data_IF_558220529480
#
_entry.id   IF_558220529480
#
_cell.length_a   1.000
_cell.length_b   1.000
_cell.length_c   1.000
_cell.angle_alpha   90.00
_cell.angle_beta   90.00
_cell.angle_gamma   90.00
#
_symmetry.space_group_name_H-M   'P 1'
#
loop_
_entity.id
_entity.type
_entity.pdbx_description
1 polymer ?
#
# COMPACT_ATOMS: atom_id res chain seq x y z
N UNK A 1 58.56 -17.48 49.18
CA UNK A 1 58.38 -17.97 47.59
C UNK A 1 56.60 -17.74 47.91
N UNK A 2 56.16 -16.55 47.93
CA UNK A 2 54.83 -16.53 47.69
C UNK A 2 53.60 -17.13 46.12
N UNK A 3 53.45 -18.15 46.25
CA UNK A 3 52.75 -18.61 44.87
C UNK A 3 51.36 -17.48 44.03
N UNK A 4 51.98 -17.00 43.40
CA UNK A 4 50.65 -16.27 42.45
C UNK A 4 49.53 -17.03 42.14
N UNK A 5 48.11 -17.10 42.91
CA UNK A 5 47.34 -17.54 42.47
C UNK A 5 46.92 -17.14 41.18
N UNK A 6 46.38 -18.22 40.33
CA UNK A 6 45.70 -17.93 39.16
C UNK A 6 45.14 -17.12 38.75
N UNK A 7 45.26 -15.56 37.95
CA UNK A 7 44.81 -14.99 37.58
C UNK A 7 43.82 -15.21 36.23
N UNK A 8 44.15 -16.26 35.46
CA UNK A 8 43.73 -16.07 34.07
C UNK A 8 42.09 -16.90 33.93
N UNK A 9 42.06 -17.87 35.07
CA UNK A 9 41.01 -18.50 35.32
C UNK A 9 39.61 -17.25 35.23
N UNK A 10 39.61 -16.52 36.03
CA UNK A 10 38.49 -15.36 36.86
C UNK A 10 38.48 -14.99 35.51
N UNK A 11 39.47 -14.32 34.51
CA UNK A 11 38.94 -13.56 33.23
C UNK A 11 38.33 -14.13 32.09
N UNK A 12 38.78 -15.49 31.76
CA UNK A 12 37.68 -16.31 31.38
C UNK A 12 35.80 -16.35 31.59
N UNK A 13 35.78 -16.89 33.11
CA UNK A 13 34.57 -16.97 33.86
C UNK A 13 33.73 -15.35 33.19
N UNK A 14 34.48 -14.41 33.90
CA UNK A 14 33.81 -13.02 32.81
C UNK A 14 33.33 -12.57 32.31
N UNK A 15 34.69 -13.28 31.26
CA UNK A 15 33.78 -12.76 29.48
C UNK A 15 33.07 -13.53 29.32
N UNK A 16 33.03 -14.65 29.62
CA UNK A 16 31.62 -15.90 29.67
C UNK A 16 30.39 -15.46 29.77
N UNK A 17 30.16 -15.23 31.39
CA UNK A 17 29.09 -14.07 32.10
C UNK A 17 28.68 -12.91 31.13
N UNK A 18 29.81 -12.18 30.92
CA UNK A 18 29.06 -11.18 29.24
C UNK A 18 28.71 -11.61 28.46
N UNK A 19 29.24 -12.52 27.79
CA UNK A 19 28.58 -12.73 26.56
C UNK A 19 27.40 -13.41 26.79
N UNK A 20 27.29 -14.16 27.80
CA UNK A 20 25.44 -14.79 28.02
C UNK A 20 24.82 -13.87 28.46
N UNK A 21 25.08 -12.54 28.63
CA UNK A 21 23.94 -11.74 29.55
C UNK A 21 24.15 -10.54 28.17
N UNK A 22 24.78 -10.90 26.51
CA UNK A 22 24.53 -9.79 25.49
C UNK A 22 23.79 -10.85 24.88
N UNK A 23 23.47 -12.33 24.87
CA UNK A 23 22.96 -12.73 24.36
C UNK A 23 21.17 -13.12 25.25
N UNK A 24 20.87 -12.54 25.90
CA UNK A 24 19.95 -12.84 26.82
C UNK A 24 18.77 -11.34 26.57
N UNK A 25 19.61 -10.39 25.64
CA UNK A 25 19.19 -8.81 25.32
C UNK A 25 17.66 -9.17 23.92
N UNK A 26 17.40 -9.73 24.73
CA UNK A 26 15.82 -9.81 23.54
C UNK A 26 14.77 -8.76 23.82
N UNK A 27 15.20 -7.20 23.57
CA UNK A 27 14.35 -6.24 24.45
C UNK A 27 13.04 -6.17 23.84
N UNK A 28 12.14 -6.94 25.21
CA UNK A 28 10.97 -7.22 24.63
C UNK A 28 10.38 -5.38 24.53
N UNK A 29 9.58 -4.95 23.44
CA UNK A 29 9.15 -3.59 23.00
C UNK A 29 7.69 -3.91 23.69
N UNK A 30 7.86 -3.11 24.87
CA UNK A 30 6.89 -2.85 25.27
C UNK A 30 5.83 -1.57 24.69
N UNK A 31 4.78 -2.22 23.88
CA UNK A 31 3.91 -1.12 23.32
C UNK A 31 2.42 -0.95 24.38
N UNK A 32 2.20 0.49 23.86
CA UNK A 32 1.25 0.90 24.66
C UNK A 32 0.37 0.57 24.31
N UNK A 33 -0.76 0.25 25.60
CA UNK A 33 -2.16 -0.72 25.50
C UNK A 33 -3.12 -0.07 24.59
N UNK A 34 -3.56 0.29 23.53
CA UNK A 34 -4.86 1.12 23.35
C UNK A 34 -5.80 0.47 23.73
N UNK A 35 -6.47 0.97 24.33
CA UNK A 35 -8.33 0.55 24.81
C UNK A 35 -9.03 1.35 23.84
N UNK A 36 -10.18 0.16 23.69
CA UNK A 36 -11.20 -0.10 22.50
C UNK A 36 -10.46 0.98 20.91
N UNK A 37 -9.53 -0.04 20.15
CA UNK A 37 -9.06 0.68 19.30
C UNK A 37 -9.96 0.34 18.27
N UNK A 38 -9.60 1.50 16.99
CA UNK A 38 -10.02 1.45 15.76
C UNK A 38 -8.80 1.07 14.75
N UNK A 39 -8.23 0.51 13.71
CA UNK A 39 -7.44 0.30 13.06
C UNK A 39 -7.10 0.86 11.78
N UNK A 40 -6.24 1.89 11.35
CA UNK A 40 -6.07 2.71 10.57
C UNK A 40 -4.83 2.77 10.20
N UNK A 41 -4.87 2.81 8.57
CA UNK A 41 -3.61 2.66 7.50
C UNK A 41 -3.91 4.16 6.56
N UNK A 42 -1.98 4.91 6.97
CA UNK A 42 -2.65 5.84 6.03
C UNK A 42 -1.40 6.12 5.03
N UNK A 43 -1.75 6.44 3.71
CA UNK A 43 -0.96 7.25 2.97
C UNK A 43 -0.77 8.43 2.72
N UNK A 44 0.16 8.68 2.07
CA UNK A 44 0.77 9.98 1.14
C UNK A 44 0.80 9.70 -0.08
N UNK A 45 -0.56 10.53 -1.15
CA UNK A 45 -0.37 9.75 -2.47
C UNK A 45 -0.40 11.56 -3.09
N UNK A 46 -0.05 12.46 -2.06
CA UNK A 46 0.54 13.56 -3.06
C UNK A 46 1.25 12.94 -3.94
N UNK A 47 1.30 13.88 -5.37
CA UNK A 47 2.24 13.26 -6.80
C UNK A 47 2.97 14.82 -6.58
N UNK A 48 4.27 15.41 -6.64
CA UNK A 48 4.55 16.47 -7.02
C UNK A 48 6.06 16.30 -8.01
N UNK A 49 5.86 17.03 -9.20
CA UNK A 49 6.29 17.58 -9.86
C UNK A 49 7.51 18.49 -9.61
N UNK A 50 8.65 18.55 -9.48
CA UNK A 50 9.62 20.18 -9.02
C UNK A 50 9.54 20.91 -10.75
N UNK A 51 8.56 21.97 -10.92
CA UNK A 51 8.96 22.55 -11.84
C UNK A 51 9.53 24.38 -11.79
N UNK A 52 10.48 25.03 -12.63
CA UNK A 52 10.46 25.91 -12.68
C UNK A 52 9.52 26.88 -11.64
N UNK A 53 8.32 26.89 -11.92
CA UNK A 53 7.01 27.30 -11.90
C UNK A 53 6.56 26.67 -10.36
N UNK A 54 6.93 25.66 -9.68
CA UNK A 54 6.22 25.46 -8.38
C UNK A 54 7.41 25.25 -7.43
N UNK A 55 8.76 25.47 -8.16
CA UNK A 55 10.25 24.93 -7.02
C UNK A 55 10.39 25.79 -5.72
N UNK A 56 9.29 27.07 -5.30
CA UNK A 56 9.23 27.25 -4.27
C UNK A 56 8.23 26.88 -3.30
N UNK A 57 7.52 26.02 -3.66
CA UNK A 57 6.28 25.06 -3.04
C UNK A 57 6.71 23.95 -2.14
N UNK A 58 6.13 23.89 -1.03
CA UNK A 58 5.95 23.11 0.16
C UNK A 58 6.63 21.71 -0.63
N UNK A 59 7.71 21.01 -0.65
CA UNK A 59 7.83 19.21 -0.25
C UNK A 59 6.78 18.65 -0.08
N UNK A 60 6.42 18.07 -0.80
CA UNK A 60 4.92 17.03 -0.39
C UNK A 60 5.21 15.79 0.96
N UNK A 61 6.12 16.28 1.60
CA UNK A 61 6.78 15.41 2.66
C UNK A 61 5.91 15.96 4.33
N UNK A 62 5.37 15.28 4.71
CA UNK A 62 4.43 15.46 5.98
C UNK A 62 4.52 14.48 7.21
N UNK A 63 4.04 14.66 8.15
CA UNK A 63 3.76 14.30 9.63
C UNK A 63 2.24 14.53 9.36
N UNK A 64 2.17 13.41 10.02
CA UNK A 64 0.29 13.34 10.92
C UNK A 64 0.09 13.78 12.19
N UNK A 65 -0.91 14.45 12.46
CA UNK A 65 -1.29 14.28 13.89
C UNK A 65 -2.06 14.42 14.19
N UNK A 66 -2.11 13.18 15.17
CA UNK A 66 -3.62 13.26 15.74
C UNK A 66 -3.77 13.79 17.35
N UNK A 67 -4.97 14.55 17.41
CA UNK A 67 -5.14 15.43 18.50
C UNK A 67 -3.87 16.17 18.45
N UNK A 68 -3.42 17.28 17.93
CA UNK A 68 -2.10 18.34 18.28
C UNK A 68 -2.36 19.02 19.34
N UNK A 69 -1.22 19.07 20.56
CA UNK A 69 -1.64 20.64 21.37
C UNK A 69 -0.89 21.64 20.74
N UNK A 70 -1.96 22.67 20.55
CA UNK A 70 -1.09 24.28 20.23
C UNK A 70 -0.38 25.05 21.27
N UNK A 71 1.01 25.24 20.37
CA UNK A 71 1.38 26.53 21.36
C UNK A 71 1.06 28.12 21.34
N UNK A 72 1.96 28.65 22.07
CA UNK A 72 1.43 30.03 22.14
C UNK A 72 1.49 30.76 20.43
N UNK A 73 2.60 30.45 19.68
CA UNK A 73 2.67 31.24 18.39
C UNK A 73 1.49 30.10 17.51
N UNK A 74 0.46 29.40 17.81
CA UNK A 74 -0.18 28.75 17.21
C UNK A 74 0.85 27.84 16.36
N UNK A 75 1.66 27.36 16.64
CA UNK A 75 2.49 26.24 16.57
C UNK A 75 2.35 25.07 16.71
N UNK A 76 1.59 23.61 16.57
CA UNK A 76 1.81 22.51 17.46
C UNK A 76 2.81 22.05 18.15
N UNK A 77 2.89 21.73 19.33
CA UNK A 77 4.14 21.47 20.56
C UNK A 77 4.34 20.07 20.22
N UNK A 78 3.22 19.46 20.58
CA UNK A 78 3.01 17.66 20.70
C UNK A 78 1.55 17.51 20.06
N UNK A 79 1.48 16.12 20.31
CA UNK A 79 0.23 14.97 19.55
C UNK A 79 0.16 13.60 20.19
N UNK A 80 -1.07 13.47 20.32
CA UNK A 80 -1.30 11.85 20.76
C UNK A 80 -0.76 10.75 20.44
N UNK A 81 -0.78 11.17 19.10
CA UNK A 81 0.20 10.58 18.32
C UNK A 81 0.83 11.04 17.07
N UNK A 82 1.61 10.42 16.44
CA UNK A 82 2.36 11.19 15.65
C UNK A 82 3.02 10.02 14.82
N UNK A 83 2.53 10.59 13.14
CA UNK A 83 3.49 9.49 12.28
C UNK A 83 4.06 10.69 11.53
N UNK A 84 5.20 10.97 11.97
CA UNK A 84 6.13 12.04 11.24
C UNK A 84 7.11 11.25 10.11
N UNK A 85 7.62 12.46 9.39
CA UNK A 85 8.66 11.76 8.06
C UNK A 85 7.70 10.85 7.29
N UNK A 86 6.83 11.02 7.16
CA UNK A 86 5.51 10.29 6.43
C UNK A 86 5.60 10.87 4.66
N UNK A 87 6.41 9.54 3.69
CA UNK A 87 7.34 10.05 2.82
C UNK A 87 5.88 9.52 1.85
N UNK A 88 5.71 10.36 0.21
CA UNK A 88 5.15 9.88 -0.89
C UNK A 88 4.95 8.34 -0.73
N UNK A 89 3.93 7.55 -1.16
CA UNK A 89 4.03 6.41 -1.89
C UNK A 89 4.78 5.56 -2.68
N UNK A 90 5.13 4.78 -2.83
CA UNK A 90 5.58 3.87 -4.33
C UNK A 90 4.68 3.52 -5.23
N UNK A 91 4.87 3.47 -6.07
CA UNK A 91 4.06 2.85 -6.81
C UNK A 91 4.22 1.24 -6.58
N UNK A 92 2.52 0.48 -7.11
CA UNK A 92 2.71 -0.97 -7.00
C UNK A 92 3.56 -1.56 -5.75
N UNK A 93 3.30 -1.19 -4.26
CA UNK A 93 4.10 -1.12 -3.44
C UNK A 93 3.75 -2.81 -3.09
N UNK A 94 4.94 -3.59 -2.33
CA UNK A 94 5.00 -4.48 -2.07
C UNK A 94 3.77 -5.67 -0.77
N UNK A 95 3.15 -6.28 -0.65
CA UNK A 95 2.26 -6.69 0.21
C UNK A 95 2.72 -6.34 1.81
N UNK A 96 3.77 -6.43 1.53
CA UNK A 96 4.33 -6.11 2.96
C UNK A 96 5.21 -4.93 3.47
N UNK A 97 4.79 -4.56 4.76
CA UNK A 97 6.18 -3.89 5.32
C UNK A 97 6.89 -4.44 6.18
N UNK A 98 8.51 -4.22 5.49
CA UNK A 98 9.52 -5.15 5.75
C UNK A 98 10.11 -5.51 7.04
N UNK A 99 8.83 -6.30 7.77
CA UNK A 99 9.12 -6.58 9.12
C UNK A 99 10.50 -6.88 9.59
N UNK A 100 10.82 -5.60 10.04
CA UNK A 100 12.51 -5.47 9.94
C UNK A 100 13.70 -4.30 9.48
N UNK A 101 12.76 -3.48 9.07
CA UNK A 101 13.46 -2.42 8.38
C UNK A 101 12.77 -1.42 9.42
N UNK A 102 13.90 -0.18 9.52
CA UNK A 102 13.43 0.92 10.67
C UNK A 102 14.25 2.82 9.63
N UNK A 103 13.47 2.49 8.61
CA UNK A 103 13.29 3.62 8.20
C UNK A 103 13.14 4.20 9.11
N UNK A 104 13.68 5.78 8.67
CA UNK A 104 13.06 7.04 9.09
C UNK A 104 11.82 7.50 8.10
N UNK A 105 12.15 7.73 7.08
CA UNK A 105 10.96 8.16 6.03
C UNK A 105 10.06 7.02 5.88
N UNK A 106 8.87 6.90 5.79
CA UNK A 106 7.73 5.64 6.46
C UNK A 106 7.17 6.52 4.89
N UNK A 107 6.54 5.25 3.77
CA UNK A 107 5.53 5.67 2.82
C UNK A 107 4.02 5.35 3.35
N UNK A 108 4.02 5.14 4.45
CA UNK A 108 2.59 4.89 5.13
C UNK A 108 2.33 4.74 6.70
N UNK A 109 1.61 5.17 7.18
CA UNK A 109 1.40 4.58 8.53
C UNK A 109 0.87 3.41 8.78
N UNK A 110 1.02 2.62 9.75
CA UNK A 110 2.34 2.66 10.64
C UNK A 110 3.80 2.02 9.81
N UNK A 111 3.84 1.74 8.81
CA UNK A 111 4.71 1.29 7.80
C UNK A 111 5.76 0.31 8.91
N UNK A 112 6.70 1.02 8.96
CA UNK A 112 7.89 0.19 9.83
C UNK A 112 7.92 0.93 11.36
N UNK A 113 7.22 1.49 11.47
CA UNK A 113 7.39 2.32 13.07
C UNK A 113 7.07 1.25 13.99
N UNK A 114 7.59 0.99 15.27
CA UNK A 114 7.30 0.79 16.48
C UNK A 114 5.87 1.10 17.47
N UNK A 115 4.80 1.22 16.46
CA UNK A 115 3.83 1.43 17.38
C UNK A 115 3.05 0.07 17.38
N UNK A 116 1.98 0.33 18.41
CA UNK A 116 0.99 -0.80 18.69
C UNK A 116 0.10 -1.12 17.08
N UNK A 117 0.05 -1.75 16.23
CA UNK A 117 -0.43 -2.72 15.58
C UNK A 117 -1.84 -3.99 15.61
N UNK A 118 -2.77 -3.92 14.36
CA UNK A 118 -3.84 -4.44 14.40
C UNK A 118 -3.58 -5.75 15.00
N UNK A 119 -4.36 -6.85 15.48
CA UNK A 119 -4.22 -7.73 15.72
C UNK A 119 -5.25 -8.36 14.69
N UNK A 120 -4.90 -10.17 14.10
CA UNK A 120 -5.97 -11.03 13.42
C UNK A 120 -7.50 -10.66 13.79
N UNK A 121 -7.52 -9.88 12.65
CA UNK A 121 -9.50 -9.77 12.59
C UNK A 121 -10.13 -10.43 11.76
N UNK A 122 -11.03 -11.85 12.25
CA UNK A 122 -11.64 -12.37 11.13
C UNK A 122 -11.08 -13.08 10.25
N UNK A 123 -9.69 -13.39 10.87
CA UNK A 123 -8.92 -14.06 9.68
C UNK A 123 -8.26 -13.35 8.79
N UNK A 124 -7.88 -12.30 8.69
CA UNK A 124 -7.26 -10.72 8.13
C UNK A 124 -5.97 -10.39 9.38
N UNK A 125 -4.89 -10.55 8.55
CA UNK A 125 -3.67 -9.50 9.54
C UNK A 125 -3.88 -8.54 9.49
N UNK A 126 -4.10 -7.57 10.29
CA UNK A 126 -3.94 -5.75 10.27
C UNK A 126 -2.97 -5.86 10.69
N UNK A 127 -1.65 -6.24 10.43
CA UNK A 127 -0.56 -5.97 11.29
C UNK A 127 0.18 -4.85 10.11
N UNK A 128 -0.34 -4.25 9.08
CA UNK A 128 -0.19 -2.83 8.69
C UNK A 128 -1.44 -1.86 8.72
N UNK A 129 -1.86 -2.28 10.23
CA UNK A 129 -2.59 -1.13 10.15
C UNK A 129 -2.11 -0.66 11.76
N UNK A 130 -2.05 0.81 11.96
CA UNK A 130 -1.89 1.39 13.68
C UNK A 130 -3.12 0.93 14.14
N UNK A 131 -2.98 0.60 15.74
CA UNK A 131 -3.95 0.92 16.27
C UNK A 131 -4.30 2.65 17.16
N UNK A 132 -5.38 3.28 17.12
CA UNK A 132 -5.86 4.74 17.23
C UNK A 132 -7.05 4.34 18.51
N UNK A 133 -7.08 5.36 19.33
CA UNK A 133 -8.22 5.19 20.22
C UNK A 133 -9.69 5.25 19.32
N UNK A 134 -10.75 4.58 19.85
CA UNK A 134 -11.98 4.91 19.04
C UNK A 134 -12.37 6.31 19.22
N UNK A 135 -13.28 7.22 18.82
CA UNK A 135 -14.13 7.78 19.25
C UNK A 135 -13.61 9.38 18.04
N UNK A 136 -13.76 10.15 18.59
CA UNK A 136 -13.49 11.41 17.84
C UNK A 136 -12.37 12.39 18.12
N UNK A 137 -11.78 12.44 17.15
CA UNK A 137 -10.36 13.16 17.19
C UNK A 137 -9.89 13.67 15.87
N UNK A 138 -8.89 15.18 16.28
CA UNK A 138 -8.47 15.79 15.47
C UNK A 138 -7.25 15.34 14.82
N UNK A 139 -7.74 15.46 12.89
CA UNK A 139 -6.48 14.93 12.36
C UNK A 139 -5.87 16.32 11.99
N UNK A 140 -4.60 16.09 11.60
CA UNK A 140 -3.76 17.28 11.35
C UNK A 140 -2.79 16.70 10.05
N UNK A 141 -2.84 17.53 9.00
CA UNK A 141 -1.41 16.75 8.55
C UNK A 141 -0.90 18.35 7.73
N UNK A 142 0.42 18.08 8.17
CA UNK A 142 1.88 19.25 8.16
C UNK A 142 2.69 18.94 6.88
N UNK A 143 3.27 19.86 5.79
CA UNK A 143 4.45 19.84 5.29
C UNK A 143 5.39 19.75 6.39
N UNK A 144 6.26 18.73 6.24
CA UNK A 144 7.97 19.18 6.76
C UNK A 144 8.68 19.03 5.42
N UNK A 145 9.78 19.87 5.88
CA UNK A 145 11.34 20.12 5.20
C UNK A 145 11.92 18.71 4.87
N UNK A 146 12.92 18.71 4.18
CA UNK A 146 13.24 17.20 3.73
C UNK A 146 14.67 17.78 4.78
N UNK A 147 14.46 17.16 6.37
CA UNK A 147 15.32 16.88 6.92
C UNK A 147 15.54 15.67 7.81
N UNK A 148 16.62 15.42 8.43
CA UNK A 148 16.19 14.48 9.77
C UNK A 148 15.87 14.52 11.13
N UNK A 149 15.67 16.07 11.64
CA UNK A 149 15.42 16.85 12.88
C UNK A 149 13.98 16.52 12.85
N UNK A 150 13.54 15.88 14.38
CA UNK A 150 12.00 15.85 14.72
C UNK A 150 11.31 16.84 14.35
N UNK A 151 9.89 16.19 13.77
CA UNK A 151 9.34 17.68 13.69
C UNK A 151 9.13 18.83 14.63
N UNK A 152 8.63 18.00 15.94
CA UNK A 152 8.33 19.08 17.22
C UNK A 152 9.64 20.02 17.43
N UNK A 153 10.51 20.03 16.80
CA UNK A 153 11.88 20.48 17.33
C UNK A 153 12.37 21.42 15.96
N UNK A 154 11.81 21.47 15.44
CA UNK A 154 11.54 22.34 14.00
C UNK A 154 11.14 24.01 14.03
N UNK A 155 11.86 24.82 13.66
CA UNK A 155 11.35 26.39 13.85
C UNK A 155 9.86 26.51 13.86
N UNK A 156 9.32 27.26 14.55
CA UNK A 156 7.61 27.57 14.53
C UNK A 156 6.70 27.58 13.27
N UNK A 157 7.51 28.38 12.41
CA UNK A 157 7.55 28.46 10.96
C UNK A 157 7.36 27.47 10.97
N UNK A 158 8.07 26.52 10.44
CA UNK A 158 8.19 25.38 9.49
C UNK A 158 7.32 24.24 9.95
N UNK A 159 6.30 24.39 11.15
CA UNK A 159 5.43 23.66 12.13
C UNK A 159 3.74 24.33 11.68
N UNK A 160 3.62 25.47 10.96
CA UNK A 160 2.57 26.05 10.77
C UNK A 160 1.41 25.57 9.34
N UNK A 161 2.48 24.85 8.31
CA UNK A 161 1.90 24.61 6.91
C UNK A 161 1.55 23.59 6.94
N UNK A 162 -0.11 23.49 7.83
CA UNK A 162 -1.16 22.77 7.09
C UNK A 162 -1.77 22.78 6.08
N UNK A 163 -1.88 21.39 5.77
CA UNK A 163 -2.44 20.88 4.51
C UNK A 163 -4.01 20.40 4.96
N UNK A 164 -4.08 19.85 5.80
CA UNK A 164 -5.67 19.15 6.55
C UNK A 164 -5.67 19.44 7.79
N UNK A 165 -6.92 19.72 8.19
CA UNK A 165 -6.83 20.02 9.41
C UNK A 165 -8.21 19.18 9.58
N UNK A 166 -8.72 18.35 9.64
CA UNK A 166 -10.27 17.84 9.79
C UNK A 166 -10.41 16.80 11.37
N UNK A 167 -12.06 16.70 11.98
CA UNK A 167 -12.19 15.43 12.70
C UNK A 167 -12.88 14.70 12.55
N UNK A 168 -12.39 13.40 13.02
CA UNK A 168 -13.14 11.94 11.93
C UNK A 168 -13.59 11.23 13.53
N UNK A 169 -14.24 10.71 13.41
CA UNK A 169 -15.01 9.60 14.14
C UNK A 169 -14.49 8.24 14.09
N UNK A 170 -13.52 7.61 14.79
CA UNK A 170 -13.41 6.44 14.26
C UNK A 170 -14.46 5.61 15.20
N UNK A 171 -15.04 4.48 14.93
CA UNK A 171 -15.66 3.46 15.33
C UNK A 171 -14.76 2.50 15.91
N UNK A 172 -15.02 1.79 17.03
CA UNK A 172 -14.37 0.72 17.47
C UNK A 172 -14.19 -0.46 16.46
N UNK A 173 -13.36 -1.00 16.84
CA UNK A 173 -13.04 -2.22 15.84
C UNK A 173 -13.03 -2.24 14.28
N UNK A 174 -13.20 -1.42 14.17
CA UNK A 174 -13.45 -0.85 12.69
C UNK A 174 -11.80 -0.35 11.87
N UNK A 175 -11.77 -0.91 10.72
CA UNK A 175 -10.69 -0.77 9.94
C UNK A 175 -10.82 0.16 8.75
N UNK A 176 -9.86 1.27 8.82
CA UNK A 176 -9.83 2.56 7.91
C UNK A 176 -8.73 2.55 6.85
N UNK A 177 -8.65 3.46 5.68
CA UNK A 177 -8.09 3.46 4.78
C UNK A 177 -8.14 4.74 4.67
N UNK A 178 -6.80 5.68 5.00
CA UNK A 178 -6.72 7.38 4.66
C UNK A 178 -5.74 7.53 3.84
N UNK A 179 -5.96 8.58 2.53
CA UNK A 179 -5.32 8.73 1.72
C UNK A 179 -5.45 10.28 1.80
N UNK A 180 -4.08 10.66 1.31
CA UNK A 180 -3.96 12.03 1.46
C UNK A 180 -3.66 12.84 0.15
N UNK A 181 -4.70 13.23 -0.62
CA UNK A 181 -5.19 13.29 -2.20
C UNK A 181 -4.97 15.00 -2.19
N UNK A 182 -4.84 14.86 -3.40
CA UNK A 182 -4.86 16.41 -4.14
C UNK A 182 -6.39 16.27 -4.58
N UNK A 183 -7.56 17.28 -4.21
CA UNK A 183 -8.66 17.14 -4.80
C UNK A 183 -9.18 17.49 -6.05
N UNK A 184 -8.53 18.92 -6.55
CA UNK A 184 -8.98 19.16 -7.87
C UNK A 184 -7.39 19.79 -8.74
N UNK A 185 -7.04 19.87 -9.41
CA UNK A 185 -6.02 20.44 -10.48
C UNK A 185 -5.81 21.75 -10.31
N UNK A 186 -7.13 22.48 -10.19
CA UNK A 186 -7.22 23.35 -10.54
C UNK A 186 -7.57 24.10 -9.51
N UNK A 187 -7.75 23.66 -8.11
CA UNK A 187 -7.61 24.50 -7.11
C UNK A 187 -6.14 24.41 -5.95
N UNK A 188 -5.79 22.86 -6.51
CA UNK A 188 -4.17 22.47 -5.86
C UNK A 188 -4.68 21.68 -4.39
N UNK A 189 -5.95 21.81 -3.93
CA UNK A 189 -6.62 21.59 -2.41
C UNK A 189 -6.37 20.02 -2.43
N UNK A 190 -5.39 20.42 -1.20
CA UNK A 190 -5.21 19.00 0.04
C UNK A 190 -6.78 18.22 0.32
N UNK A 191 -6.71 17.31 1.13
CA UNK A 191 -7.78 16.76 1.37
C UNK A 191 -7.24 15.06 2.37
N UNK A 192 -7.76 14.80 2.66
CA UNK A 192 -7.76 13.40 3.61
C UNK A 192 -9.09 12.64 3.26
N UNK A 193 -8.91 11.92 2.29
CA UNK A 193 -9.63 10.86 2.00
C UNK A 193 -10.02 9.46 3.10
N UNK A 194 -11.12 9.68 3.10
CA UNK A 194 -10.64 8.60 4.62
C UNK A 194 -12.11 7.29 4.48
N UNK A 195 -12.05 6.45 3.99
CA UNK A 195 -12.65 5.29 3.84
C UNK A 195 -12.52 4.21 4.93
N UNK A 196 -13.79 3.06 5.51
CA UNK A 196 -14.33 2.39 6.39
C UNK A 196 -14.22 0.78 5.73
N UNK A 197 -13.18 0.74 5.68
CA UNK A 197 -13.07 -1.08 5.40
C UNK A 197 -14.15 -1.85 5.53
N UNK A 198 -14.00 -2.55 4.28
CA UNK A 198 -15.80 -3.90 4.53
C UNK A 198 -15.23 -4.90 3.97
N UNK A 199 -13.70 -5.36 3.68
CA UNK A 199 -13.51 -6.91 4.32
C UNK A 199 -13.47 -7.61 5.27
N UNK A 200 -13.34 -6.96 6.87
CA UNK A 200 -13.86 -7.73 7.81
C UNK A 200 -14.87 -8.18 8.46
N UNK A 201 -16.26 -7.53 7.67
CA UNK A 201 -17.60 -7.45 7.73
C UNK A 201 -18.33 -8.09 6.40
N UNK A 202 -17.25 -8.86 5.42
CA UNK A 202 -17.22 -9.98 4.35
C UNK A 202 -17.00 -11.29 4.20
N UNK A 203 -17.54 -12.00 3.67
CA UNK A 203 -17.57 -13.74 3.76
C UNK A 203 -16.66 -13.19 2.23
N UNK A 204 -15.53 -14.33 2.02
CA UNK A 204 -14.46 -14.70 0.88
C UNK A 204 -14.21 -16.05 0.98
N UNK A 205 -14.61 -16.64 -0.28
CA UNK A 205 -14.03 -18.03 -0.50
C UNK A 205 -12.56 -17.74 -0.73
N UNK A 206 -11.88 -19.18 -0.15
CA UNK A 206 -10.61 -19.39 -0.12
C UNK A 206 -10.11 -19.60 -0.92
N UNK A 207 -10.85 -19.91 -2.82
CA UNK A 207 -10.63 -20.32 -3.77
C UNK A 207 -10.64 -19.11 -4.80
N UNK A 208 -11.20 -18.11 -4.40
CA UNK A 208 -10.99 -16.93 -4.92
C UNK A 208 -9.74 -15.96 -4.59
N UNK A 209 -9.34 -15.03 -5.31
CA UNK A 209 -8.76 -13.75 -5.32
C UNK A 209 -9.67 -12.73 -5.28
N UNK A 210 -9.53 -11.73 -4.73
CA UNK A 210 -10.62 -10.23 -4.18
C UNK A 210 -9.75 -9.39 -4.54
N UNK A 211 -10.72 -8.62 -5.35
CA UNK A 211 -10.06 -7.02 -5.86
C UNK A 211 -10.96 -5.96 -5.76
N UNK A 212 -10.79 -4.99 -5.20
CA UNK A 212 -11.70 -3.40 -5.73
C UNK A 212 -10.80 -2.47 -5.99
N UNK A 213 -11.12 -1.63 -6.89
CA UNK A 213 -11.11 -0.80 -7.63
C UNK A 213 -10.95 0.52 -7.71
N UNK A 214 -10.16 1.39 -7.10
CA UNK A 214 -10.30 2.88 -6.88
C UNK A 214 -9.95 4.42 -8.58
N UNK A 215 -10.66 5.11 -9.00
CA UNK A 215 -9.63 6.35 -9.08
C UNK A 215 -10.13 7.45 -8.26
N UNK A 216 -8.84 7.43 -7.90
CA UNK A 216 -9.01 8.52 -6.63
C UNK A 216 -8.48 10.05 -7.36
N UNK A 217 -8.14 9.61 -8.43
CA UNK A 217 -7.29 10.77 -9.27
C UNK A 217 -8.34 12.41 -9.29
N UNK A 218 -7.21 13.50 -9.04
CA UNK A 218 -7.70 14.38 -8.69
C UNK A 218 -8.85 15.12 -9.92
N UNK A 219 -10.00 16.14 -9.51
CA UNK A 219 -10.62 16.26 -10.79
C UNK A 219 -9.40 17.22 -11.59
N UNK A 220 -10.30 17.33 -13.09
CA UNK A 220 -9.46 17.90 -14.27
C UNK A 220 -8.51 16.59 -14.65
N UNK A 221 -7.63 16.17 -13.87
CA UNK A 221 -6.12 15.41 -14.11
C UNK A 221 -5.94 14.82 -15.58
N UNK A 222 -7.03 14.34 -16.10
CA UNK A 222 -7.07 13.81 -17.35
C UNK A 222 -7.71 14.62 -18.48
N UNK A 223 -8.00 15.99 -18.02
CA UNK A 223 -8.20 17.12 -18.80
C UNK A 223 -7.06 17.82 -19.52
N UNK A 224 -6.41 17.92 -18.20
CA UNK A 224 -4.65 18.78 -18.00
C UNK A 224 -3.61 17.91 -18.01
N UNK A 225 -3.75 16.41 -18.56
CA UNK A 225 -2.73 15.32 -18.81
C UNK A 225 -1.98 16.20 -19.84
N UNK A 226 -0.80 16.33 -19.54
CA UNK A 226 0.44 16.72 -20.83
C UNK A 226 0.87 15.12 -21.26
N UNK A 227 0.49 15.46 -22.31
CA UNK A 227 1.01 13.64 -23.32
C UNK A 227 2.51 14.47 -23.81
N UNK A 228 3.51 13.51 -23.07
CA UNK A 228 5.17 13.51 -23.92
C UNK A 228 5.07 13.24 -25.49
N UNK A 229 5.47 14.37 -26.29
CA UNK A 229 5.27 14.50 -27.81
C UNK A 229 6.31 13.55 -28.25
N UNK A 230 7.53 13.01 -27.76
CA UNK A 230 8.12 11.91 -27.65
C UNK A 230 8.33 10.73 -27.96
N UNK A 231 6.60 10.59 -28.06
CA UNK A 231 6.05 9.15 -28.00
C UNK A 231 6.49 8.54 -26.50
N UNK A 232 6.54 8.66 -25.46
CA UNK A 232 6.80 8.22 -23.94
C UNK A 232 5.73 6.88 -24.19
N UNK A 233 6.40 6.28 -23.92
CA UNK A 233 5.91 4.60 -23.13
C UNK A 233 5.04 4.53 -22.19
N UNK A 234 4.49 5.65 -21.99
CA UNK A 234 3.67 6.01 -20.70
C UNK A 234 2.78 6.68 -20.72
N UNK A 235 1.84 6.39 -21.43
CA UNK A 235 0.18 7.28 -21.42
C UNK A 235 -0.15 6.12 -19.93
N UNK A 236 0.01 7.22 -19.06
CA UNK A 236 -0.57 6.73 -17.53
C UNK A 236 -1.92 7.55 -17.27
N UNK A 237 -2.29 8.16 -17.76
CA UNK A 237 -3.60 8.95 -18.13
C UNK A 237 -4.59 8.06 -18.05
N UNK A 238 -5.89 7.92 -17.41
CA UNK A 238 -7.13 7.39 -17.17
C UNK A 238 -8.09 8.58 -16.95
N UNK A 239 -9.24 8.50 -17.85
CA UNK A 239 -10.55 8.82 -17.99
C UNK A 239 -11.07 8.68 -16.61
N UNK A 240 -12.03 9.94 -16.68
CA UNK A 240 -13.08 9.67 -15.16
C UNK A 240 -13.81 8.70 -15.18
N UNK A 241 -14.13 8.02 -16.06
CA UNK A 241 -15.03 6.47 -16.37
C UNK A 241 -14.26 5.59 -17.33
N UNK A 242 -13.80 4.38 -16.41
CA UNK A 242 -13.01 2.99 -16.88
C UNK A 242 -13.43 2.02 -16.91
N UNK A 243 -14.09 1.13 -17.95
CA UNK A 243 -14.69 0.25 -17.93
C UNK A 243 -13.46 -1.18 -17.37
N UNK A 244 -13.03 -1.69 -16.64
CA UNK A 244 -12.40 -2.66 -15.71
C UNK A 244 -12.28 -4.16 -16.46
N UNK A 245 -11.18 -4.92 -17.33
CA UNK A 245 -11.28 -5.73 -17.33
C UNK A 245 -10.30 -7.31 -16.58
N UNK A 246 -9.91 -7.81 -16.47
CA UNK A 246 -9.35 -8.96 -16.35
C UNK A 246 -8.82 -9.87 -17.40
N UNK A 247 -7.81 -10.22 -17.00
CA UNK A 247 -7.01 -11.39 -18.29
C UNK A 247 -5.75 -12.19 -17.44
N UNK A 248 -6.16 -13.24 -17.15
CA UNK A 248 -5.28 -14.21 -16.32
C UNK A 248 -3.96 -14.88 -17.26
N UNK A 249 -3.12 -15.19 -16.84
CA UNK A 249 -1.96 -15.63 -17.70
C UNK A 249 -1.34 -17.00 -17.13
N UNK A 250 -1.04 -17.91 -17.12
CA UNK A 250 -0.15 -18.89 -16.65
C UNK A 250 0.03 -20.04 -17.53
N UNK A 251 0.84 -21.22 -17.31
CA UNK A 251 1.66 -22.72 -17.92
C UNK A 251 0.16 -23.09 -18.24
N UNK A 252 -0.92 -23.57 -19.45
CA UNK A 252 -1.59 -24.24 -19.78
C UNK A 252 -1.12 -25.42 -19.88
N UNK A 253 -2.22 -26.87 -19.23
CA UNK A 253 -1.37 -28.13 -19.40
C UNK A 253 -1.11 -28.14 -21.16
N UNK A 254 0.41 -28.74 -21.40
CA UNK A 254 1.01 -29.40 -22.57
C UNK A 254 1.34 -27.52 -23.50
N UNK A 255 1.16 -26.74 -22.87
CA UNK A 255 2.39 -25.47 -23.16
C UNK A 255 3.50 -25.40 -22.46
N UNK A 256 4.46 -24.66 -23.53
CA UNK A 256 5.81 -24.63 -23.08
C UNK A 256 5.82 -23.23 -22.49
N UNK A 257 5.54 -22.47 -22.72
CA UNK A 257 5.86 -21.09 -22.67
C UNK A 257 4.05 -20.70 -21.94
N UNK A 258 3.97 -19.71 -20.84
CA UNK A 258 3.12 -18.95 -19.89
C UNK A 258 2.05 -18.06 -21.68
N UNK A 259 0.98 -18.50 -21.14
CA UNK A 259 0.16 -17.05 -22.36
C UNK A 259 -1.38 -17.40 -21.62
N UNK A 260 -1.86 -16.55 -22.08
CA UNK A 260 -3.24 -16.10 -22.02
C UNK A 260 -3.95 -17.53 -21.69
N UNK A 261 -4.62 -17.93 -20.40
CA UNK A 261 -5.90 -18.90 -20.09
C UNK A 261 -6.84 -18.73 -20.53
N UNK A 262 -7.33 -19.73 -21.59
CA UNK A 262 -8.47 -19.80 -22.51
C UNK A 262 -10.13 -19.78 -20.97
N UNK A 263 -10.81 -19.29 -21.68
CA UNK A 263 -12.03 -18.74 -20.97
C UNK A 263 -12.02 -17.46 -19.91
N UNK A 264 -10.66 -17.01 -19.55
CA UNK A 264 -10.07 -15.48 -18.72
C UNK A 264 -9.44 -14.55 -19.45
N UNK A 265 -9.72 -14.30 -20.23
CA UNK A 265 -9.44 -13.02 -21.56
C UNK A 265 -10.48 -12.05 -21.45
N UNK A 266 -9.58 -11.30 -21.00
CA UNK A 266 -10.77 -9.93 -21.22
C UNK A 266 -12.06 -9.83 -20.41
N UNK A 267 -12.44 -10.63 -19.28
CA UNK A 267 -13.28 -10.62 -18.67
C UNK A 267 -13.91 -9.60 -17.99
N UNK A 268 -14.88 -8.75 -17.94
CA UNK A 268 -15.25 -7.63 -17.71
C UNK A 268 -15.69 -8.08 -16.07
N UNK A 269 -15.06 -6.85 -15.52
CA UNK A 269 -15.52 -7.33 -13.76
C UNK A 269 -16.57 -5.75 -13.10
N UNK A 270 -16.17 -4.66 -13.74
CA UNK A 270 -16.75 -3.09 -13.56
C UNK A 270 -16.67 -2.12 -14.45
N UNK A 271 -17.26 -0.57 -14.04
CA UNK A 271 -17.14 0.39 -14.08
C UNK A 271 -16.33 0.77 -12.82
N UNK A 272 -15.74 1.39 -13.59
CA UNK A 272 -14.89 2.49 -12.17
C UNK A 272 -14.94 3.60 -12.40
N UNK A 273 -15.31 4.31 -11.61
CA UNK A 273 -15.66 6.06 -11.77
C UNK A 273 -14.42 6.93 -11.23
N UNK A 274 -14.09 7.57 -11.38
CA UNK A 274 -13.50 8.80 -10.69
C UNK A 274 -14.21 9.48 -9.50
N UNK A 275 -13.71 9.11 -8.55
CA UNK A 275 -14.28 9.57 -7.19
C UNK A 275 -13.89 9.64 -5.99
N UNK A 276 -13.68 11.12 -4.81
CA UNK A 276 -13.02 11.47 -3.49
C UNK A 276 -13.69 10.91 -2.46
N UNK A 277 -15.02 10.41 -2.93
CA UNK A 277 -16.56 9.98 -1.87
C UNK A 277 -15.85 9.08 -1.20
N UNK A 278 -15.86 9.29 0.42
CA UNK A 278 -15.50 8.34 1.41
C UNK A 278 -15.96 6.85 1.22
N UNK A 279 -16.08 5.79 0.52
CA UNK A 279 -17.05 4.84 0.55
C UNK A 279 -16.04 3.65 -0.05
N UNK A 280 -16.27 2.46 0.67
CA UNK A 280 -16.19 1.17 0.23
C UNK A 280 -16.57 0.72 -1.38
N UNK A 281 -15.78 0.40 -2.29
CA UNK A 281 -15.92 -0.06 -3.12
C UNK A 281 -16.38 -2.01 -3.32
N UNK A 282 -17.39 -2.15 -3.85
CA UNK A 282 -17.34 -3.67 -4.12
C UNK A 282 -15.70 -4.17 -4.27
N UNK A 283 -16.10 -5.68 -4.15
CA UNK A 283 -15.08 -6.81 -4.49
C UNK A 283 -15.65 -7.44 -5.58
N UNK A 284 -14.35 -7.46 -6.78
CA UNK A 284 -15.04 -8.20 -7.52
C UNK A 284 -13.51 -9.29 -7.20
N UNK A 285 -14.01 -10.72 -8.02
CA UNK A 285 -12.92 -11.92 -8.28
C UNK A 285 -12.83 -12.24 -9.87
N UNK A 286 -11.56 -13.55 -8.81
CA UNK A 286 -11.16 -13.76 -10.57
C UNK A 286 -10.91 -15.38 -9.04
N UNK A 287 -10.51 -16.64 -9.80
CA UNK A 287 -10.39 -17.84 -9.31
C UNK A 287 -8.64 -18.01 -9.16
N UNK A 288 -8.64 -18.21 -7.75
CA UNK A 288 -7.04 -18.61 -7.59
C UNK A 288 -6.65 -19.80 -8.48
N UNK A 289 -7.44 -20.90 -8.76
CA UNK A 289 -7.48 -22.35 -9.44
C UNK A 289 -8.13 -22.09 -10.30
N UNK A 290 -7.56 -21.28 -11.89
CA UNK A 290 -8.79 -21.23 -12.86
C UNK A 290 -8.37 -22.73 -14.05
N UNK A 291 -7.46 -23.35 -13.52
CA UNK A 291 -7.58 -24.55 -14.46
C UNK A 291 -7.83 -25.84 -13.60
N UNK A 292 -8.80 -26.23 -14.30
CA UNK A 292 -9.39 -27.73 -12.91
C UNK A 292 -8.23 -28.58 -13.12
N UNK A 293 -7.87 -28.55 -13.82
CA UNK A 293 -6.27 -29.86 -13.99
C UNK A 293 -5.72 -29.56 -12.88
N UNK A 294 -5.41 -28.62 -12.44
CA UNK A 294 -4.38 -28.10 -11.11
C UNK A 294 -4.48 -28.60 -9.71
N UNK A 295 -3.69 -29.49 -9.49
CA UNK A 295 -3.61 -30.06 -8.23
C UNK A 295 -3.84 -29.01 -6.71
N UNK A 296 -4.88 -27.68 -6.81
CA UNK A 296 -5.14 -27.08 -6.04
C UNK A 296 -4.29 -26.33 -4.63
N UNK A 297 -2.89 -26.99 -4.89
CA UNK A 297 -2.03 -26.37 -4.10
C UNK A 297 -1.17 -24.84 -4.43
N UNK A 298 -0.61 -25.02 -5.40
CA UNK A 298 0.47 -24.00 -5.90
C UNK A 298 -0.15 -23.73 -7.72
N UNK A 299 -0.46 -22.28 -7.34
CA UNK A 299 -1.00 -21.75 -8.55
C UNK A 299 -0.17 -21.38 -9.31
N UNK A 300 1.28 -21.94 -9.38
CA UNK A 300 2.47 -21.68 -10.25
C UNK A 300 2.82 -20.34 -10.61
N UNK A 301 3.11 -19.62 -11.39
CA UNK A 301 3.80 -18.83 -12.32
C UNK A 301 2.54 -17.69 -12.91
N UNK A 302 1.21 -17.69 -11.56
CA UNK A 302 0.00 -17.11 -12.74
C UNK A 302 0.21 -15.90 -12.11
N UNK A 303 -0.19 -14.75 -13.38
CA UNK A 303 -0.47 -13.29 -13.36
C UNK A 303 -1.44 -12.98 -13.61
N UNK A 304 -1.93 -11.81 -13.73
CA UNK A 304 -3.01 -10.83 -13.99
C UNK A 304 -2.72 -9.65 -14.33
N UNK A 305 -3.40 -9.39 -15.44
CA UNK A 305 -3.66 -8.01 -16.81
C UNK A 305 -4.71 -7.64 -16.47
N UNK A 306 -4.96 -6.21 -15.54
CA UNK A 306 -6.20 -5.23 -15.17
C UNK A 306 -5.82 -4.45 -16.94
N UNK A 307 -7.18 -4.43 -17.76
CA UNK A 307 -7.34 -3.39 -18.29
C UNK A 307 -8.21 -2.56 -18.74
N UNK A 308 -7.79 -1.41 -17.80
CA UNK A 308 -8.69 -0.22 -17.92
C UNK A 308 -9.15 0.30 -19.48
N UNK A 309 -10.40 0.29 -19.60
CA UNK A 309 -10.84 1.01 -20.88
C UNK A 309 -11.93 1.92 -20.75
N UNK A 310 -12.09 2.84 -21.76
CA UNK A 310 -12.91 4.02 -21.61
C UNK A 310 -14.31 3.44 -22.17
N UNK A 311 -15.32 3.60 -22.26
CA UNK A 311 -17.43 2.57 -22.18
C UNK A 311 -16.84 2.74 -24.12
N UNK A 312 -16.69 3.31 -24.51
CA UNK A 312 -16.87 3.31 -25.88
C UNK A 312 -15.80 3.11 -26.55
N UNK A 313 -14.70 1.98 -25.78
CA UNK A 313 -13.25 1.56 -27.02
C UNK A 313 -13.42 -0.22 -26.34
N UNK A 314 -13.34 -0.53 -27.40
CA UNK A 314 -13.13 -1.99 -27.07
C UNK A 314 -11.90 -2.75 -26.59
N UNK A 315 -12.14 -4.01 -25.32
CA UNK A 315 -10.62 -3.80 -24.43
C UNK A 315 -9.96 -4.85 -25.13
N UNK A 316 -9.85 -5.31 -26.37
CA UNK A 316 -8.50 -5.96 -27.35
C UNK A 316 -8.05 -4.97 -27.79
N UNK A 317 -8.43 -4.01 -28.24
CA UNK A 317 -7.28 -3.14 -28.47
C UNK A 317 -6.15 -2.67 -28.26
N UNK A 318 -5.94 -3.04 -26.69
CA UNK A 318 -4.56 -2.83 -26.06
C UNK A 318 -3.88 -4.17 -26.35
N UNK A 319 -4.03 -5.41 -26.71
CA UNK A 319 -3.44 -6.26 -26.72
C UNK A 319 -2.47 -6.15 -28.49
N UNK A 320 -2.70 -5.77 -29.39
CA UNK A 320 -2.22 -5.41 -30.17
C UNK A 320 -1.90 -4.00 -31.21
N UNK A 321 -1.01 -3.32 -30.73
CA UNK A 321 -1.12 -1.91 -31.30
C UNK A 321 0.12 -1.49 -30.90
N UNK A 322 0.28 -0.35 -32.10
CA UNK A 322 1.92 0.53 -32.24
C UNK A 322 1.37 1.14 -31.16
N UNK A 323 2.99 1.54 -30.45
CA UNK A 323 2.95 2.98 -29.38
C UNK A 323 2.33 4.37 -29.93
N UNK A 324 0.84 4.41 -30.03
CA UNK A 324 0.39 5.50 -30.67
C UNK A 324 -0.59 5.85 -29.69
N UNK A 325 -0.37 7.08 -29.15
CA UNK A 325 -0.85 7.83 -28.05
C UNK A 325 -2.42 7.76 -27.75
N UNK A 326 -3.10 7.07 -26.66
CA UNK A 326 -4.31 6.43 -26.58
C UNK A 326 -5.82 7.86 -26.06
N UNK A 327 -4.40 8.90 -25.55
CA UNK A 327 -5.65 9.59 -24.57
C UNK A 327 -6.17 9.33 -23.40
N UNK A 328 -5.64 9.10 -23.27
CA UNK A 328 -6.23 7.98 -21.46
C UNK A 328 -7.40 7.13 -21.66
N UNK A 329 -7.38 6.74 -23.32
CA UNK A 329 -8.84 5.94 -23.41
C UNK A 329 -8.65 4.56 -23.22
N UNK A 330 -7.31 4.02 -23.10
CA UNK A 330 -6.84 2.80 -22.14
C UNK A 330 -5.41 2.70 -21.57
N UNK A 331 -5.55 1.94 -20.35
CA UNK A 331 -4.30 1.29 -19.68
C UNK A 331 -4.44 0.26 -18.86
N UNK A 332 -2.54 -0.39 -19.17
CA UNK A 332 -2.50 -1.83 -18.35
C UNK A 332 -2.06 -2.11 -17.31
N UNK A 333 -2.73 -2.66 -16.22
CA UNK A 333 -1.78 -3.03 -14.80
C UNK A 333 -1.53 -4.70 -14.77
N UNK A 334 -0.41 -4.80 -15.51
CA UNK A 334 0.66 -6.34 -14.97
C UNK A 334 0.53 -6.52 -13.63
N UNK A 335 0.14 -7.71 -12.88
CA UNK A 335 0.74 -8.11 -11.67
C UNK A 335 0.97 -9.79 -11.60
N UNK A 336 2.14 -10.46 -10.82
CA UNK A 336 2.79 -11.26 -10.99
C UNK A 336 4.11 -11.23 -11.92
N UNK A 337 4.48 -12.93 -11.78
CA UNK A 337 5.82 -13.07 -12.21
C UNK A 337 5.67 -13.22 -13.48
N UNK A 338 4.64 -13.69 -14.52
CA UNK A 338 4.42 -13.43 -15.99
C UNK A 338 3.60 -12.49 -16.82
N UNK A 339 4.17 -11.44 -16.46
CA UNK A 339 2.71 -10.36 -17.46
C UNK A 339 2.72 -10.73 -18.76
N UNK A 340 1.69 -10.43 -19.67
CA UNK A 340 1.48 -10.16 -21.10
C UNK A 340 2.26 -9.07 -21.60
N UNK A 341 3.23 -8.52 -22.69
CA UNK A 341 3.01 -7.73 -23.05
C UNK A 341 1.79 -6.86 -23.31
N UNK A 342 1.68 -5.46 -23.31
CA UNK A 342 0.65 -4.38 -23.26
C UNK A 342 1.42 -3.31 -23.61
N UNK A 343 0.82 -2.59 -24.38
CA UNK A 343 0.78 -0.98 -24.84
C UNK A 343 0.49 -0.46 -23.19
N UNK A 344 1.36 0.92 -23.16
CA UNK A 344 0.85 1.16 -21.92
C UNK A 344 0.73 0.35 -20.58
N UNK A 345 1.65 -0.55 -20.65
CA UNK A 345 1.40 -1.48 -19.86
C UNK A 345 2.19 -1.02 -18.05
N UNK A 346 1.76 -0.76 -17.17
CA UNK A 346 2.26 -0.57 -16.08
C UNK A 346 2.44 -1.78 -15.16
N UNK A 347 3.28 -2.45 -14.97
CA UNK A 347 4.65 -3.62 -14.69
C UNK A 347 4.39 -3.88 -13.16
N UNK A 348 3.70 -4.54 -12.29
CA UNK A 348 4.62 -4.62 -10.89
C UNK A 348 6.00 -5.35 -11.15
N UNK A 349 6.76 -5.02 -10.39
CA UNK A 349 7.71 -6.31 -9.78
C UNK A 349 7.26 -7.88 -10.04
N UNK A 350 8.32 -8.69 -10.10
CA UNK A 350 7.98 -10.37 -10.01
C UNK A 350 7.45 -10.74 -8.45
N UNK A 351 7.75 -9.68 -7.73
CA UNK A 351 7.53 -10.38 -5.90
C UNK A 351 5.96 -9.05 -5.68
N UNK A 352 5.39 -8.81 -6.57
CA UNK A 352 4.15 -8.17 -6.41
C UNK A 352 3.35 -8.67 -7.04
N UNK A 353 2.32 -9.86 -6.42
CA UNK A 353 1.02 -10.41 -6.38
C UNK A 353 0.10 -10.16 -6.05
N UNK A 354 -0.64 -10.43 -6.68
CA UNK A 354 -2.21 -10.97 -6.03
C UNK A 354 -2.93 -12.26 -5.39
N UNK A 355 -1.58 -12.81 -5.26
CA UNK A 355 -1.46 -14.53 -4.73
C UNK A 355 -0.16 -14.74 -4.33
N UNK A 356 -0.50 -14.96 -3.04
CA UNK A 356 0.70 -14.75 -2.01
C UNK A 356 0.94 -16.64 -1.83
N UNK A 357 2.64 -16.68 -2.33
CA UNK A 357 2.51 -18.27 -2.43
C UNK A 357 4.14 -18.51 -1.29
N UNK A 358 3.54 -19.11 -0.17
CA UNK A 358 4.37 -19.57 0.68
C UNK A 358 4.34 -20.94 1.47
N UNK A 359 5.38 -21.34 2.16
CA UNK A 359 5.67 -22.85 3.10
C UNK A 359 3.91 -22.65 3.89
N UNK A 360 3.45 -23.37 3.62
CA UNK A 360 2.51 -23.70 5.04
C UNK A 360 1.72 -25.12 4.96
N UNK A 361 1.76 -25.88 6.44
CA UNK A 361 1.50 -27.10 6.66
C UNK A 361 2.61 -27.67 6.32
N UNK A 362 2.90 -28.87 5.73
CA UNK A 362 3.28 -29.47 4.72
C UNK A 362 3.71 -29.42 3.41
N UNK A 363 3.24 -28.24 2.62
CA UNK A 363 3.10 -27.82 1.09
C UNK A 363 4.11 -27.04 1.13
N UNK A 364 5.20 -26.69 -0.13
CA UNK A 364 6.07 -26.08 -0.09
C UNK A 364 6.54 -25.66 -1.61
N UNK A 365 5.74 -24.68 -2.02
CA UNK A 365 4.87 -23.65 -1.93
C UNK A 365 3.35 -24.03 -1.34
N UNK A 366 3.00 -23.46 -0.99
CA UNK A 366 1.25 -23.33 -0.92
C UNK A 366 0.50 -21.68 -1.40
N UNK A 367 -0.41 -21.90 -2.91
CA UNK A 367 -1.09 -20.68 -2.78
C UNK A 367 -2.02 -20.20 -1.89
N UNK A 368 -2.55 -18.81 -1.70
CA UNK A 368 -3.65 -18.52 -1.29
C UNK A 368 -3.88 -16.92 -1.68
N UNK A 369 -5.43 -17.43 -1.94
CA UNK A 369 -6.01 -16.06 -1.79
C UNK A 369 -6.20 -15.06 -1.30
N UNK A 370 -5.64 -13.83 -1.87
CA UNK A 370 -6.02 -12.38 -0.94
C UNK A 370 -7.36 -11.57 -1.36
N UNK A 371 -7.23 -10.62 -0.37
CA UNK A 371 -7.77 -9.17 -0.24
C UNK A 371 -7.27 -7.96 -1.14
N UNK A 372 -7.77 -7.63 -2.33
CA UNK A 372 -6.49 -6.35 -2.73
C UNK A 372 -7.64 -5.50 -3.47
N UNK A 373 -6.51 -4.12 -3.09
CA UNK A 373 -7.15 -3.09 -3.46
C UNK A 373 -6.55 -1.95 -4.60
N UNK A 374 -6.58 -2.01 -5.67
CA UNK A 374 -6.19 -1.27 -6.72
C UNK A 374 -6.14 0.14 -6.56
N UNK A 375 -5.54 1.29 -6.50
CA UNK A 375 -5.81 2.11 -6.42
C UNK A 375 -5.03 3.19 -7.66
N UNK A 376 -6.12 3.77 -8.46
CA UNK A 376 -5.43 4.99 -9.30
C UNK A 376 -5.27 6.45 -9.18
N UNK A 377 -4.26 7.29 -8.98
CA UNK A 377 -4.05 8.45 -8.22
C UNK A 377 -3.42 8.95 -9.27
N UNK A 378 -3.85 10.08 -10.22
CA UNK A 378 -2.94 11.05 -10.71
C UNK A 378 -2.31 10.13 -11.60
N UNK A 379 -2.30 9.47 -12.04
CA UNK A 379 -1.39 8.58 -13.23
C UNK A 379 -0.72 7.81 -12.50
N UNK A 380 -0.64 7.67 -11.26
CA UNK A 380 0.26 6.47 -10.95
C UNK A 380 -1.04 5.21 -10.35
N UNK A 381 -0.68 4.14 -10.32
CA UNK A 381 -1.41 2.89 -9.50
C UNK A 381 -0.71 2.07 -8.60
N UNK A 382 -1.83 1.87 -7.36
CA UNK A 382 -1.04 1.26 -5.93
C UNK A 382 -1.61 0.16 -5.79
N UNK A 383 -1.36 -0.35 -5.24
CA UNK A 383 -1.83 -2.23 -4.94
C UNK A 383 -1.69 -2.27 -3.13
N UNK A 384 -2.55 -2.71 -2.56
CA UNK A 384 -2.82 -3.04 -1.21
C UNK A 384 -3.03 -4.54 -1.40
N UNK A 385 -2.28 -5.33 -0.52
CA UNK A 385 -2.41 -6.73 -0.33
C UNK A 385 -2.59 -6.78 0.88
N UNK A 386 -4.22 -7.64 1.19
CA UNK A 386 -4.24 -8.20 2.53
C UNK A 386 -4.36 -9.62 2.66
N UNK A 387 -3.40 -10.02 3.76
CA UNK A 387 -3.47 -11.45 3.42
C UNK A 387 -4.02 -12.07 4.99
N UNK A 388 -4.66 -13.41 4.49
CA UNK A 388 -5.50 -14.19 4.77
C UNK A 388 -4.34 -15.03 5.74
N UNK A 389 -4.96 -15.71 7.16
CA UNK A 389 -4.19 -16.23 8.42
C UNK A 389 -4.30 -17.71 7.48
N UNK A 390 -2.86 -18.19 7.34
CA UNK A 390 -2.28 -19.56 6.87
C UNK A 390 -1.65 -20.20 7.66
N UNK A 391 -1.37 -21.77 7.47
CA UNK A 391 -1.48 -22.36 8.63
C UNK A 391 0.16 -22.74 8.35
N UNK A 392 0.52 -22.87 10.05
CA UNK A 392 2.44 -22.23 10.63
C UNK A 392 3.24 -23.25 9.35
N UNK A 393 4.47 -23.04 9.16
CA UNK A 393 4.99 -23.98 8.31
C UNK A 393 4.97 -26.17 8.79
N UNK A 394 5.03 -26.79 8.99
CA UNK A 394 5.34 -28.35 9.54
C UNK A 394 6.53 -28.57 8.67
N UNK A 395 7.80 -28.77 9.42
CA UNK A 395 9.07 -28.77 9.23
C UNK A 395 9.77 -30.33 9.26
#
# INVERSE_FOLDING_TARGET
>A
MIKLFNRQGMSWCLLALAGALQLGACRKTDYPTVQSPAYLRVFNDLTYNVTLDNKDAPPPYLIMMIDPVMGDSSAPVSAAITCDYLNTRGELARPYPDAGNTSLWQTEFPGTMKVAVGPILNGYDLSSYGQVPSGKHRFVFATRPLSNAPFFSLSAENRKHFLVDTVLDLQQGEVYTMNILEQSVYTAKTIAYVRQEQFTRQSFSDSAVYVNFYNLSAEGYNQTFVYDEAGGNLNRNLKDTMNVYYTLFGTSPGANQPGQLPGYQNVFMTTMLRSQEPVAHPYYHFPLFPIPSWNRIYAGQQSQKFTFSAPSNPSDHLDNGANVENYGNAATVSIGPVAGTAVYNIMADQNTGLIISIRSGIYNPRSFATINTIEYVNGNVYLTVLQRKYDPPIY
#
